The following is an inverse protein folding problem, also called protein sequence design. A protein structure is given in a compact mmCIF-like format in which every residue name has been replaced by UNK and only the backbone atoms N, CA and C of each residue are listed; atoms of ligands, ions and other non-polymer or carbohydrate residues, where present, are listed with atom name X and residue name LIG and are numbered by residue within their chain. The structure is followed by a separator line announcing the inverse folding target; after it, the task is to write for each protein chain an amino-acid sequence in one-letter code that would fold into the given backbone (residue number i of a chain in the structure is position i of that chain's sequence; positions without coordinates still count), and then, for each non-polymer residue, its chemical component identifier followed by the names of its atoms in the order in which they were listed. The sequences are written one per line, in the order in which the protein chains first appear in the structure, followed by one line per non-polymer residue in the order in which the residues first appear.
data_IF_942331173758
#
_entry.id   IF_942331173758
#
_cell.length_a   1.000
_cell.length_b   1.000
_cell.length_c   1.000
_cell.angle_alpha   90.00
_cell.angle_beta   90.00
_cell.angle_gamma   90.00
#
_symmetry.space_group_name_H-M   'P 1'
#
loop_
_entity.id
_entity.type
_entity.pdbx_description
1 polymer ?
#
# COMPACT_ATOMS: atom_id res chain seq x y z
N UNK A 1 6.24 -28.46 36.02
CA UNK A 1 5.17 -28.51 35.14
C UNK A 1 5.70 -29.10 33.92
N UNK A 2 5.20 -29.91 33.14
CA UNK A 2 5.99 -30.88 31.95
C UNK A 2 6.59 -29.88 30.75
N UNK A 3 7.15 -29.80 30.06
CA UNK A 3 7.18 -29.40 28.98
C UNK A 3 6.60 -29.32 28.11
N UNK A 4 5.57 -30.88 28.03
CA UNK A 4 4.68 -30.38 26.94
C UNK A 4 3.45 -29.83 26.94
N UNK A 5 2.78 -29.44 28.48
CA UNK A 5 2.13 -28.78 28.91
C UNK A 5 2.70 -27.18 28.94
N UNK A 6 3.65 -26.37 28.98
CA UNK A 6 4.43 -25.40 28.41
C UNK A 6 3.82 -25.48 27.00
N UNK A 7 4.46 -26.23 25.85
CA UNK A 7 4.21 -26.45 24.31
C UNK A 7 2.45 -26.28 23.89
N UNK A 8 1.72 -27.03 24.43
CA UNK A 8 0.40 -26.65 24.28
C UNK A 8 -0.27 -25.91 25.17
N UNK A 9 0.11 -24.87 25.99
CA UNK A 9 -0.41 -24.05 26.20
C UNK A 9 0.40 -22.86 25.18
N UNK A 10 1.79 -22.86 24.90
CA UNK A 10 1.81 -21.77 24.05
C UNK A 10 1.33 -21.58 22.68
N UNK A 11 0.66 -23.02 22.09
CA UNK A 11 -0.04 -23.68 20.89
C UNK A 11 -1.41 -22.90 20.80
N UNK A 12 -1.78 -23.36 22.07
CA UNK A 12 -3.39 -22.67 22.46
C UNK A 12 -3.37 -21.07 22.36
N UNK A 13 -2.23 -20.56 22.90
CA UNK A 13 -2.41 -18.99 23.41
C UNK A 13 -2.27 -18.46 21.70
N UNK A 14 -1.15 -18.98 20.99
CA UNK A 14 -0.82 -18.85 19.43
C UNK A 14 -2.13 -18.78 18.68
N UNK A 15 -3.28 -19.96 18.92
CA UNK A 15 -4.08 -19.59 18.51
C UNK A 15 -5.34 -18.81 19.10
N UNK A 16 -5.02 -18.42 20.32
CA UNK A 16 -6.27 -17.37 20.61
C UNK A 16 -5.61 -16.42 19.97
N UNK A 17 -4.35 -15.82 20.09
CA UNK A 17 -4.14 -14.47 19.30
C UNK A 17 -4.30 -14.43 17.49
N UNK A 18 -4.11 -15.32 17.26
CA UNK A 18 -4.77 -15.64 15.99
C UNK A 18 -6.10 -15.41 15.47
N UNK A 19 -6.50 -15.33 16.54
CA UNK A 19 -8.22 -15.40 16.09
C UNK A 19 -8.77 -13.91 17.15
N UNK A 20 -7.68 -13.12 17.84
CA UNK A 20 -8.03 -11.87 17.89
C UNK A 20 -7.53 -11.15 17.11
N UNK A 21 -6.25 -11.65 16.31
CA UNK A 21 -5.64 -10.82 15.26
C UNK A 21 -6.75 -10.84 13.88
N UNK A 22 -7.20 -11.80 13.40
CA UNK A 22 -8.85 -11.73 12.37
C UNK A 22 -10.13 -11.03 12.91
N UNK A 23 -10.32 -10.95 13.91
CA UNK A 23 -11.25 -10.15 14.29
C UNK A 23 -11.20 -8.72 14.62
N UNK A 24 -10.33 -8.36 15.23
CA UNK A 24 -9.38 -7.08 14.85
C UNK A 24 -9.13 -6.51 13.31
N UNK A 25 -8.97 -7.37 12.27
CA UNK A 25 -8.68 -6.64 10.92
C UNK A 25 -10.65 -6.75 10.56
N UNK A 26 -11.34 -6.95 11.32
CA UNK A 26 -12.65 -7.16 10.77
C UNK A 26 -13.14 -5.64 11.04
N UNK A 27 -12.63 -5.41 12.42
CA UNK A 27 -13.48 -4.11 13.48
C UNK A 27 -12.77 -2.86 13.03
N UNK A 28 -11.31 -2.96 12.72
CA UNK A 28 -10.23 -1.94 12.20
C UNK A 28 -10.12 -1.19 10.91
N UNK A 29 -11.21 -0.59 10.37
CA UNK A 29 -10.97 -0.03 8.84
C UNK A 29 -9.80 0.68 8.34
N UNK A 30 -9.51 1.02 9.28
CA UNK A 30 -7.75 2.06 9.54
C UNK A 30 -6.76 1.09 9.95
N UNK A 31 -5.73 1.14 8.39
CA UNK A 31 -4.77 0.15 8.40
C UNK A 31 -3.70 0.21 9.75
N UNK A 32 -3.47 1.27 10.01
CA UNK A 32 -2.15 2.11 10.97
C UNK A 32 -2.66 1.63 11.77
N UNK A 33 -4.12 1.90 12.45
CA UNK A 33 -4.73 1.69 13.83
C UNK A 33 -5.00 0.30 13.70
N UNK A 34 -5.16 -0.38 13.01
CA UNK A 34 -4.72 -2.27 12.75
C UNK A 34 -3.74 -2.68 13.54
N UNK A 35 -2.89 -2.02 12.58
CA UNK A 35 -1.21 -2.41 12.74
C UNK A 35 -1.19 -2.29 14.52
N UNK A 36 -1.38 -0.92 15.11
CA UNK A 36 -1.13 -0.89 16.43
C UNK A 36 -1.61 -1.55 17.60
N UNK A 37 -3.16 -1.74 17.35
CA UNK A 37 -3.89 -2.85 17.95
C UNK A 37 -3.02 -4.28 18.01
N UNK A 38 -3.18 -4.86 16.79
CA UNK A 38 -2.28 -5.67 16.50
C UNK A 38 -1.11 -6.27 17.37
N UNK A 39 -0.09 -5.11 17.18
CA UNK A 39 1.35 -4.98 18.24
C UNK A 39 0.79 -5.46 19.88
N UNK A 40 0.12 -4.76 20.20
CA UNK A 40 -0.69 -4.89 21.19
C UNK A 40 -0.92 -6.08 22.09
N UNK A 41 -1.85 -6.51 21.66
CA UNK A 41 -2.21 -7.99 21.59
C UNK A 41 -0.61 -8.84 21.19
N UNK A 42 -0.28 -8.72 20.67
CA UNK A 42 0.84 -9.68 20.28
C UNK A 42 1.81 -9.05 21.53
N UNK A 43 2.39 -8.65 21.96
CA UNK A 43 3.27 -7.85 22.82
C UNK A 43 2.68 -8.56 24.32
N UNK A 44 1.01 -8.17 24.64
CA UNK A 44 0.51 -8.98 25.61
C UNK A 44 0.89 -10.42 25.53
N UNK A 45 0.67 -11.49 24.44
CA UNK A 45 0.77 -12.79 24.55
C UNK A 45 2.49 -13.13 24.57
N UNK A 46 3.16 -12.29 23.64
CA UNK A 46 4.85 -12.13 24.19
C UNK A 46 5.30 -12.21 25.67
N UNK A 47 4.67 -11.24 26.71
CA UNK A 47 4.51 -11.37 28.06
C UNK A 47 4.21 -11.99 28.70
N UNK A 48 3.06 -12.85 28.30
CA UNK A 48 2.61 -14.18 28.76
C UNK A 48 3.44 -15.34 28.75
N UNK A 49 3.48 -16.15 27.59
CA UNK A 49 4.73 -16.87 27.34
C UNK A 49 5.79 -16.59 27.92
N UNK A 50 6.59 -15.16 27.79
CA UNK A 50 8.11 -14.91 29.05
C UNK A 50 7.93 -15.18 29.96
N UNK A 51 6.77 -14.76 30.62
CA UNK A 51 6.30 -15.01 32.36
C UNK A 51 6.39 -16.86 32.09
N UNK A 52 5.90 -17.63 31.47
CA UNK A 52 6.03 -19.34 31.65
C UNK A 52 7.23 -19.80 31.50
N UNK A 53 8.00 -19.27 30.41
CA UNK A 53 9.37 -19.46 30.39
C UNK A 53 10.23 -19.24 31.42
N UNK A 54 10.29 -18.28 31.60
CA UNK A 54 11.12 -17.84 32.94
C UNK A 54 11.06 -18.88 34.21
N UNK A 55 10.11 -19.07 34.28
CA UNK A 55 9.66 -20.00 35.59
C UNK A 55 9.91 -21.57 35.30
N UNK A 56 10.68 -21.57 34.24
CA UNK A 56 10.18 -23.20 33.73
C UNK A 56 11.65 -23.59 33.34
N UNK A 57 11.92 -25.23 34.08
CA UNK A 57 13.00 -25.61 33.46
C UNK A 57 12.18 -26.96 32.55
N UNK A 58 13.01 -26.69 30.75
CA UNK A 58 13.05 -27.90 30.25
C UNK A 58 13.30 -29.26 30.58
N UNK A 59 12.65 -30.22 30.59
CA UNK A 59 12.69 -31.71 30.73
C UNK A 59 13.59 -32.37 29.52
N UNK A 60 14.06 -31.52 28.91
CA UNK A 60 15.03 -32.05 27.32
C UNK A 60 15.01 -31.22 26.87
N UNK A 61 16.42 -31.11 25.54
CA UNK A 61 17.22 -30.01 25.15
C UNK A 61 15.83 -30.27 23.60
N UNK A 62 15.09 -31.18 23.35
CA UNK A 62 14.10 -30.79 21.95
C UNK A 62 12.94 -30.23 22.18
N UNK A 63 12.43 -30.08 23.77
CA UNK A 63 11.13 -29.36 24.04
C UNK A 63 11.86 -28.10 23.91
N UNK A 64 13.07 -27.97 24.23
CA UNK A 64 13.89 -26.22 24.48
C UNK A 64 13.94 -25.45 23.29
N UNK A 65 14.45 -26.43 22.23
CA UNK A 65 14.51 -25.77 20.71
C UNK A 65 13.68 -26.30 19.84
N UNK A 66 12.13 -26.86 20.15
CA UNK A 66 10.87 -27.12 19.90
C UNK A 66 10.79 -25.60 20.57
N UNK A 67 10.40 -25.05 21.43
CA UNK A 67 10.14 -23.57 22.31
C UNK A 67 11.02 -22.35 21.29
N UNK A 68 11.73 -22.61 21.24
CA UNK A 68 13.07 -21.26 20.74
C UNK A 68 13.04 -21.41 19.31
N UNK A 69 12.96 -22.33 18.21
CA UNK A 69 12.78 -22.56 17.13
C UNK A 69 11.58 -22.43 16.69
N UNK A 70 10.57 -22.86 16.98
CA UNK A 70 9.09 -23.17 16.62
C UNK A 70 8.25 -22.77 17.26
N UNK A 71 8.22 -22.06 18.18
CA UNK A 71 6.97 -21.83 18.99
C UNK A 71 6.80 -20.19 19.40
N UNK A 72 8.09 -19.63 19.88
CA UNK A 72 8.42 -18.23 20.30
C UNK A 72 8.48 -17.60 19.78
N UNK A 73 9.55 -17.56 18.25
CA UNK A 73 9.56 -16.95 16.57
C UNK A 73 8.29 -16.82 15.84
N UNK A 74 7.04 -17.51 16.05
CA UNK A 74 5.52 -17.01 15.46
C UNK A 74 5.06 -15.77 16.25
N UNK A 75 5.29 -15.80 17.55
CA UNK A 75 4.82 -14.55 17.95
C UNK A 75 5.77 -13.31 17.89
N UNK A 76 7.11 -13.21 18.02
CA UNK A 76 8.14 -12.69 17.86
C UNK A 76 8.17 -11.87 16.44
N UNK A 77 7.88 -12.48 15.28
CA UNK A 77 7.64 -12.19 14.35
C UNK A 77 6.45 -11.32 13.84
N UNK A 78 5.45 -11.61 14.63
CA UNK A 78 4.24 -10.70 14.51
C UNK A 78 4.59 -9.65 14.74
N UNK A 79 5.02 -9.23 16.09
CA UNK A 79 5.32 -8.24 16.53
C UNK A 79 6.70 -6.85 15.47
N UNK A 80 7.10 -7.86 15.64
CA UNK A 80 8.77 -7.66 14.34
C UNK A 80 7.60 -6.78 13.24
N UNK A 81 6.81 -7.88 12.49
CA UNK A 81 5.97 -7.12 11.26
C UNK A 81 5.22 -5.94 11.91
N UNK A 82 4.27 -5.91 12.74
CA UNK A 82 3.60 -4.80 12.91
C UNK A 82 3.99 -3.25 13.13
N UNK A 83 5.59 -4.10 14.30
CA UNK A 83 6.20 -2.42 14.30
C UNK A 83 6.60 -2.05 13.00
N UNK A 84 7.69 -2.63 11.86
CA UNK A 84 7.86 -2.07 10.66
C UNK A 84 6.46 -1.71 9.99
N UNK A 85 5.25 -2.08 10.01
CA UNK A 85 4.05 -1.58 9.23
C UNK A 85 3.75 0.12 9.94
N UNK A 86 3.78 -0.17 11.23
CA UNK A 86 3.36 0.97 11.94
C UNK A 86 4.41 2.31 11.35
N UNK A 87 5.66 1.48 11.31
CA UNK A 87 7.04 2.73 11.16
C UNK A 87 6.91 3.21 9.67
N UNK A 88 6.67 2.32 9.27
CA UNK A 88 6.36 2.58 7.48
C UNK A 88 5.37 3.59 7.24
N UNK A 89 3.85 3.16 7.50
CA UNK A 89 2.49 3.94 7.10
C UNK A 89 3.05 4.98 8.04
N UNK A 90 3.09 5.21 9.37
CA UNK A 90 3.75 6.77 10.33
C UNK A 90 4.41 7.78 9.47
N UNK A 91 5.53 7.09 8.66
CA UNK A 91 6.72 7.80 8.26
C UNK A 91 6.38 7.87 6.21
N UNK A 92 5.83 7.39 6.45
CA UNK A 92 4.94 7.57 4.48
C UNK A 92 5.07 8.73 4.00
N UNK A 93 5.52 9.62 3.07
CA UNK A 93 5.48 10.70 2.73
C UNK A 93 4.40 11.51 2.08
N UNK A 94 3.60 12.07 2.52
CA UNK A 94 2.38 12.34 1.52
C UNK A 94 3.05 13.56 0.22
N UNK A 95 4.46 13.76 0.04
CA UNK A 95 4.75 14.26 -1.23
C UNK A 95 4.68 12.78 -2.13
N UNK A 96 4.37 13.38 -3.50
CA UNK A 96 3.63 12.55 -4.62
C UNK A 96 4.91 11.41 -4.81
N UNK A 97 3.59 10.29 -5.74
CA UNK A 97 3.85 8.62 -6.28
C UNK A 97 5.46 8.62 -6.24
N UNK A 98 6.33 9.20 -6.60
CA UNK A 98 7.89 8.99 -7.05
C UNK A 98 8.54 9.04 -5.65
N UNK A 99 8.31 9.66 -4.65
CA UNK A 99 8.33 10.24 -3.36
C UNK A 99 8.16 8.76 -2.09
N UNK A 100 7.24 8.40 -2.96
CA UNK A 100 6.35 7.02 -1.83
C UNK A 100 7.33 6.35 -2.57
N UNK A 101 7.38 5.81 -3.65
CA UNK A 101 7.80 4.47 -4.76
C UNK A 101 9.73 4.34 -3.94
N UNK A 102 10.63 5.66 -3.99
CA UNK A 102 11.84 5.46 -3.74
C UNK A 102 11.56 4.67 -2.00
N UNK A 103 10.58 5.32 -1.08
CA UNK A 103 10.74 4.87 -0.01
C UNK A 103 10.24 3.21 0.53
N UNK A 104 9.49 2.95 -0.36
CA UNK A 104 9.03 1.43 -0.53
C UNK A 104 10.27 0.56 -1.04
N UNK A 105 11.34 1.28 -2.39
CA UNK A 105 12.35 0.69 -2.83
C UNK A 105 13.36 0.28 -1.72
N UNK A 106 13.45 1.38 -0.86
CA UNK A 106 13.99 1.37 0.16
C UNK A 106 14.06 0.21 1.10
N UNK A 107 12.79 0.32 1.55
CA UNK A 107 12.66 -0.86 2.31
C UNK A 107 12.76 -2.50 1.77
N UNK A 108 12.69 -2.81 0.29
CA UNK A 108 13.40 -3.98 -0.19
C UNK A 108 14.59 -4.26 -0.05
N UNK A 109 15.66 -2.96 -0.17
CA UNK A 109 17.05 -2.70 0.25
C UNK A 109 17.30 -3.30 1.06
N UNK A 110 16.54 -3.03 2.49
CA UNK A 110 16.81 -3.47 3.38
C UNK A 110 16.10 -4.88 3.73
N UNK A 111 15.20 -5.43 3.18
CA UNK A 111 15.06 -6.86 3.06
C UNK A 111 16.56 -7.75 2.74
N UNK A 112 16.84 -7.18 1.41
CA UNK A 112 17.91 -7.96 0.69
C UNK A 112 19.01 -7.78 1.86
N UNK A 113 19.40 -6.93 1.67
CA UNK A 113 20.61 -6.52 2.78
C UNK A 113 20.80 -7.55 4.10
N UNK A 114 19.88 -7.46 4.76
CA UNK A 114 19.28 -8.91 5.67
C UNK A 114 19.64 -10.21 5.36
N UNK A 115 18.82 -10.59 4.15
CA UNK A 115 19.14 -11.68 3.52
C UNK A 115 20.26 -12.38 3.13
N UNK A 116 21.23 -11.31 2.62
CA UNK A 116 22.71 -11.39 1.97
C UNK A 116 23.42 -11.77 3.32
N UNK A 117 23.25 -10.81 4.55
CA UNK A 117 23.88 -10.94 5.19
C UNK A 117 23.64 -12.26 6.92
N UNK A 118 22.57 -13.09 6.15
CA UNK A 118 22.34 -14.31 6.82
C UNK A 118 21.60 -15.17 5.92
N UNK A 119 22.34 -14.98 4.80
CA UNK A 119 21.93 -16.43 3.74
C UNK A 119 22.60 -17.58 4.34
N UNK A 120 23.18 -18.08 5.07
CA UNK A 120 23.18 -19.60 5.36
C UNK A 120 22.52 -20.06 6.49
N UNK A 121 22.48 -19.20 7.62
CA UNK A 121 21.37 -19.29 8.49
C UNK A 121 20.06 -19.37 7.65
N UNK A 122 19.63 -18.86 6.85
CA UNK A 122 18.15 -18.91 5.89
C UNK A 122 18.12 -20.17 5.26
N UNK A 123 19.09 -20.26 4.83
CA UNK A 123 19.07 -21.61 3.89
C UNK A 123 19.33 -22.73 4.73
N UNK A 124 20.07 -22.72 5.79
CA UNK A 124 19.89 -24.03 7.20
C UNK A 124 18.28 -24.22 7.39
N UNK A 125 17.39 -22.63 8.16
CA UNK A 125 16.03 -22.75 8.27
C UNK A 125 15.14 -23.21 7.33
N UNK A 126 15.30 -22.46 6.02
CA UNK A 126 14.19 -23.04 5.27
C UNK A 126 14.14 -24.44 4.55
N UNK A 127 15.61 -25.05 4.77
CA UNK A 127 15.79 -26.45 4.69
C UNK A 127 15.48 -27.38 5.51
N UNK A 128 14.87 -27.01 6.52
CA UNK A 128 14.42 -27.17 8.14
C UNK A 128 15.21 -28.33 8.40
N UNK A 129 16.60 -27.69 8.25
CA UNK A 129 18.04 -29.10 8.95
C UNK A 129 18.01 -28.60 10.83
N UNK A 130 18.54 -29.58 11.38
CA UNK A 130 18.40 -29.66 12.64
C UNK A 130 19.76 -30.04 12.88
N UNK A 131 21.03 -30.00 12.45
CA UNK A 131 22.72 -30.39 12.35
C UNK A 131 23.34 -29.01 13.47
N UNK A 132 22.46 -27.98 13.73
CA UNK A 132 23.01 -26.50 14.46
C UNK A 132 21.91 -26.67 15.21
N UNK A 133 20.74 -27.26 15.80
CA UNK A 133 19.76 -26.51 16.59
C UNK A 133 20.45 -26.82 18.22
N UNK A 134 21.51 -27.48 18.55
CA UNK A 134 22.08 -27.53 19.92
C UNK A 134 22.61 -26.59 20.41
N UNK A 135 23.16 -25.63 19.14
CA UNK A 135 24.14 -24.49 19.02
C UNK A 135 23.13 -23.32 18.88
N UNK A 136 21.97 -23.57 18.17
CA UNK A 136 21.31 -22.32 18.02
C UNK A 136 20.51 -22.03 18.50
N UNK A 137 19.49 -22.83 19.48
CA UNK A 137 18.24 -22.78 20.22
C UNK A 137 18.22 -23.30 21.70
N UNK A 138 19.89 -23.23 21.65
CA UNK A 138 19.54 -23.78 23.82
C UNK A 138 20.50 -22.37 24.32
N UNK A 139 19.31 -22.15 25.80
CA UNK A 139 19.83 -21.26 26.15
C UNK A 139 21.12 -21.34 27.48
N UNK A 140 21.61 -20.51 27.65
CA UNK A 140 22.87 -20.33 28.09
C UNK A 140 24.24 -20.78 27.54
N UNK A 141 23.97 -21.89 26.41
CA UNK A 141 25.03 -22.04 26.18
C UNK A 141 24.94 -21.33 24.57
N UNK A 142 25.55 -20.83 24.57
CA UNK A 142 25.74 -19.75 22.51
C UNK A 142 27.43 -20.47 22.16
N UNK A 143 27.88 -21.05 21.30
CA UNK A 143 29.09 -20.91 20.51
C UNK A 143 29.96 -19.94 19.96
N UNK A 144 30.92 -19.63 20.10
CA UNK A 144 31.72 -18.30 19.86
C UNK A 144 31.91 -18.58 18.32
N UNK A 145 31.58 -20.47 17.97
CA UNK A 145 32.55 -20.43 16.40
C UNK A 145 31.09 -19.77 15.51
N UNK A 146 29.96 -19.36 15.84
CA UNK A 146 28.77 -19.04 14.99
C UNK A 146 28.65 -17.45 15.41
N UNK A 147 28.35 -16.84 14.24
CA UNK A 147 28.26 -15.70 14.31
C UNK A 147 26.82 -15.04 15.43
N UNK A 148 26.77 -14.35 16.24
CA UNK A 148 26.22 -13.23 17.06
C UNK A 148 25.46 -12.03 16.66
N UNK A 149 24.54 -11.72 17.39
CA UNK A 149 24.26 -10.65 17.53
C UNK A 149 25.35 -9.49 18.21
N UNK A 150 25.33 -8.20 17.28
CA UNK A 150 26.05 -7.38 18.05
C UNK A 150 25.61 -6.93 19.12
N UNK A 151 24.82 -6.76 19.74
CA UNK A 151 23.59 -6.34 20.53
C UNK A 151 23.12 -7.29 21.72
N UNK A 152 23.42 -9.04 21.21
CA UNK A 152 23.51 -10.30 22.09
C UNK A 152 23.35 -9.90 23.70
N UNK A 153 24.15 -9.16 24.10
CA UNK A 153 24.16 -8.72 25.71
C UNK A 153 23.09 -7.96 26.18
N UNK A 154 22.42 -7.28 25.25
CA UNK A 154 21.05 -6.87 25.80
C UNK A 154 19.88 -8.06 26.00
N UNK A 155 20.32 -9.18 25.58
CA UNK A 155 19.34 -9.83 25.14
C UNK A 155 18.85 -10.86 26.66
N UNK A 156 17.36 -10.92 26.77
CA UNK A 156 17.14 -11.76 28.13
C UNK A 156 17.47 -13.07 27.99
N UNK A 157 18.60 -13.67 28.33
CA UNK A 157 19.28 -14.99 28.69
C UNK A 157 18.32 -16.03 29.08
N UNK A 158 17.59 -15.53 29.90
CA UNK A 158 16.33 -16.47 30.41
C UNK A 158 15.34 -16.58 29.18
N UNK A 159 15.30 -16.00 28.44
CA UNK A 159 13.58 -15.63 27.26
C UNK A 159 14.28 -15.81 25.88
N UNK A 160 15.66 -16.18 25.78
CA UNK A 160 16.31 -15.45 24.28
C UNK A 160 17.56 -16.75 24.13
N UNK A 161 17.75 -16.87 23.12
CA UNK A 161 18.73 -17.60 22.46
C UNK A 161 19.69 -16.88 21.32
N UNK A 162 20.95 -17.90 21.04
CA UNK A 162 21.82 -16.84 20.18
C UNK A 162 21.28 -16.55 18.56
N UNK A 163 20.16 -17.70 18.07
CA UNK A 163 19.52 -17.21 16.59
C UNK A 163 17.95 -17.19 16.51
N UNK A 164 17.42 -17.61 17.64
CA UNK A 164 15.62 -16.96 17.60
C UNK A 164 15.08 -16.11 17.55
N UNK A 165 15.76 -15.13 17.54
CA UNK A 165 15.30 -13.98 16.96
C UNK A 165 15.95 -13.43 15.23
N UNK A 166 16.74 -14.20 14.94
CA UNK A 166 16.64 -14.76 12.98
C UNK A 166 15.58 -15.46 13.04
N UNK A 167 15.27 -16.14 13.21
CA UNK A 167 13.88 -17.09 12.30
C UNK A 167 12.73 -16.11 13.21
N UNK A 168 12.71 -15.35 13.89
CA UNK A 168 11.37 -14.45 14.00
C UNK A 168 11.29 -13.01 12.92
N UNK A 169 12.95 -12.75 12.69
CA UNK A 169 13.08 -11.56 11.40
C UNK A 169 12.47 -12.27 10.32
N UNK A 170 13.60 -13.50 9.89
CA UNK A 170 12.87 -14.20 8.65
C UNK A 170 11.19 -14.13 8.26
N UNK A 171 10.47 -14.51 9.82
CA UNK A 171 9.00 -15.06 8.69
C UNK A 171 8.23 -13.27 9.08
N UNK A 172 9.17 -12.17 9.68
CA UNK A 172 8.44 -11.20 9.70
C UNK A 172 8.42 -10.40 8.40
N UNK A 173 10.08 -10.36 7.73
CA UNK A 173 10.14 -10.47 6.77
C UNK A 173 9.83 -10.60 5.69
N UNK A 174 9.42 -12.19 4.98
CA UNK A 174 8.54 -12.93 4.07
C UNK A 174 7.47 -12.63 4.59
N UNK A 175 6.60 -12.03 5.26
CA UNK A 175 5.12 -11.05 5.28
C UNK A 175 5.18 -10.36 5.14
N UNK A 176 6.09 -9.17 5.48
CA UNK A 176 6.16 -7.62 5.21
C UNK A 176 6.95 -7.37 3.75
N UNK A 177 7.41 -8.38 3.25
CA UNK A 177 7.58 -8.55 1.81
C UNK A 177 6.34 -8.38 0.90
N UNK A 178 5.59 -9.05 1.30
CA UNK A 178 3.86 -9.46 0.83
C UNK A 178 3.70 -7.99 0.98
N UNK A 179 3.36 -7.38 1.93
CA UNK A 179 3.17 -6.39 2.45
C UNK A 179 2.94 -4.93 1.59
N UNK A 180 5.08 -4.71 1.75
CA UNK A 180 5.10 -3.60 0.67
C UNK A 180 4.67 -3.95 -1.13
N UNK A 181 4.93 -5.36 -1.02
CA UNK A 181 4.31 -5.93 -2.54
C UNK A 181 2.62 -5.31 -2.93
N UNK A 182 2.06 -5.24 -2.40
CA UNK A 182 0.44 -4.71 -1.84
C UNK A 182 0.68 -3.17 -2.36
N UNK A 183 1.37 -2.43 -1.30
CA UNK A 183 1.46 -0.92 -1.12
C UNK A 183 2.11 -1.01 -2.53
N UNK A 184 3.07 -1.47 -2.85
CA UNK A 184 3.54 -0.74 -4.51
C UNK A 184 2.36 -1.13 -5.50
N UNK A 185 2.00 -1.95 -5.55
CA UNK A 185 0.95 -2.59 -6.56
C UNK A 185 -0.47 -1.05 -6.36
N UNK A 186 -0.88 -0.88 -4.80
CA UNK A 186 -1.66 0.07 -5.09
C UNK A 186 -1.35 1.15 -5.48
N UNK A 187 -0.11 1.90 -5.51
CA UNK A 187 0.76 3.02 -6.07
C UNK A 187 0.50 2.73 -7.32
N UNK A 188 0.71 1.53 -7.97
CA UNK A 188 0.63 2.20 -9.62
C UNK A 188 -1.16 1.46 -9.52
N UNK A 189 -1.64 1.29 -8.98
CA UNK A 189 -3.63 1.33 -8.90
C UNK A 189 -4.07 2.46 -8.74
N UNK A 190 -3.73 3.30 -8.22
CA UNK A 190 -3.83 4.91 -8.06
C UNK A 190 -3.09 5.66 -8.78
N UNK A 191 -3.83 5.75 -10.18
CA UNK A 191 -3.44 6.89 -11.13
C UNK A 191 -2.66 7.90 -9.72
N UNK A 192 -1.73 8.83 -10.28
CA UNK A 192 -1.04 9.68 -9.61
C UNK A 192 -2.23 10.81 -9.90
N UNK A 193 -2.72 11.50 -9.18
CA UNK A 193 -3.23 12.74 -9.46
C UNK A 193 -2.55 13.83 -10.49
N UNK A 194 -2.45 13.35 -11.65
CA UNK A 194 -2.51 14.18 -12.88
C UNK A 194 -4.10 15.04 -12.42
N UNK A 195 -4.15 15.82 -13.10
CA UNK A 195 -5.66 16.71 -13.24
C UNK A 195 -6.40 15.84 -13.88
N UNK A 196 -7.41 15.32 -12.90
CA UNK A 196 -8.61 13.99 -13.11
C UNK A 196 -8.82 14.70 -14.88
N UNK A 197 -8.13 13.65 -15.74
CA UNK A 197 -9.03 13.00 -17.01
C UNK A 197 -9.98 11.87 -17.22
N UNK A 198 -10.75 11.94 -15.95
CA UNK A 198 -11.93 10.94 -15.89
C UNK A 198 -12.95 11.08 -17.28
N UNK A 199 -12.28 10.95 -18.64
CA UNK A 199 -13.24 10.76 -19.58
C UNK A 199 -13.78 9.59 -19.52
N UNK A 200 -15.01 9.38 -18.80
CA UNK A 200 -16.19 8.27 -18.79
C UNK A 200 -16.69 9.42 -20.46
N UNK A 201 -15.77 8.88 -21.88
CA UNK A 201 -16.04 10.12 -22.89
C UNK A 201 -16.93 9.56 -23.43
N UNK A 202 -17.87 11.37 -23.62
CA UNK A 202 -19.05 11.49 -24.61
C UNK A 202 -18.12 11.56 -25.71
N UNK A 203 -18.32 11.10 -27.08
CA UNK A 203 -18.06 11.15 -28.40
C UNK A 203 -18.60 12.53 -29.36
N UNK A 204 -17.78 13.37 -29.58
CA UNK A 204 -17.86 14.39 -30.67
C UNK A 204 -18.67 13.92 -31.61
N UNK A 205 -19.72 13.81 -32.32
CA UNK A 205 -20.41 13.16 -33.39
C UNK A 205 -20.19 14.18 -34.41
N UNK A 206 -20.53 15.47 -33.88
CA UNK A 206 -20.66 16.78 -35.27
C UNK A 206 -19.78 16.78 -35.88
N UNK A 207 -19.45 17.95 -37.17
CA UNK A 207 -18.52 18.62 -38.00
C UNK A 207 -17.12 18.86 -36.79
N UNK A 208 -15.97 18.73 -37.25
CA UNK A 208 -14.77 19.09 -36.49
C UNK A 208 -15.30 21.09 -36.10
N UNK A 209 -15.65 21.53 -37.80
CA UNK A 209 -15.75 23.03 -37.89
C UNK A 209 -16.88 23.54 -37.01
N UNK A 210 -18.03 22.46 -36.70
CA UNK A 210 -19.00 23.11 -35.25
C UNK A 210 -18.01 23.37 -33.86
N UNK A 211 -17.30 21.80 -33.73
CA UNK A 211 -16.80 22.32 -32.63
C UNK A 211 -15.57 23.36 -32.41
N UNK A 212 -14.72 23.90 -33.42
CA UNK A 212 -14.07 24.71 -33.67
C UNK A 212 -14.72 26.26 -33.33
N UNK A 213 -16.35 26.23 -33.84
CA UNK A 213 -17.00 27.38 -33.57
C UNK A 213 -17.61 27.59 -32.19
N UNK A 214 -17.70 26.38 -31.75
CA UNK A 214 -17.65 26.42 -30.05
C UNK A 214 -16.99 26.96 -29.00
N UNK A 215 -15.75 26.33 -29.21
CA UNK A 215 -14.40 26.58 -28.50
C UNK A 215 -14.25 28.01 -28.53
N UNK A 216 -14.07 28.56 -29.85
CA UNK A 216 -13.96 30.07 -30.14
C UNK A 216 -14.84 30.90 -29.53
N UNK A 217 -15.95 29.95 -29.31
CA UNK A 217 -17.13 30.82 -28.69
C UNK A 217 -16.92 31.26 -27.05
N UNK A 218 -16.79 30.02 -26.35
CA UNK A 218 -16.31 29.83 -25.12
C UNK A 218 -14.97 30.47 -24.73
N UNK A 219 -13.99 30.55 -25.62
CA UNK A 219 -13.05 31.43 -25.34
C UNK A 219 -13.20 32.65 -25.31
N UNK A 220 -13.47 33.46 -26.30
CA UNK A 220 -14.32 34.75 -26.11
C UNK A 220 -15.27 35.17 -25.45
N UNK A 221 -15.90 34.34 -24.71
CA UNK A 221 -16.83 34.87 -23.57
C UNK A 221 -16.22 34.45 -22.00
N UNK A 222 -14.74 34.27 -22.53
CA UNK A 222 -14.17 34.55 -21.10
C UNK A 222 -14.79 33.86 -19.76
N UNK A 223 -15.45 32.63 -20.07
CA UNK A 223 -15.82 31.53 -18.94
C UNK A 223 -14.76 31.14 -18.44
N UNK A 224 -13.57 30.60 -18.47
CA UNK A 224 -12.55 29.79 -18.60
C UNK A 224 -11.77 30.12 -17.44
N UNK A 225 -11.14 29.95 -16.44
CA UNK A 225 -10.36 30.07 -15.33
C UNK A 225 -10.66 32.00 -15.23
N UNK A 226 -12.00 32.56 -15.18
CA UNK A 226 -11.95 33.91 -15.03
C UNK A 226 -11.11 34.84 -16.30
N UNK A 227 -11.00 34.61 -17.26
CA UNK A 227 -10.80 34.72 -18.19
C UNK A 227 -9.46 34.67 -18.67
N UNK A 228 -8.60 33.80 -18.04
CA UNK A 228 -7.23 33.52 -17.90
C UNK A 228 -6.56 32.16 -18.41
N UNK A 229 -7.17 32.35 -20.14
CA UNK A 229 -6.88 30.91 -20.32
C UNK A 229 -6.41 31.50 -22.08
N UNK A 230 -5.49 30.66 -22.48
CA UNK A 230 -5.06 30.95 -23.63
C UNK A 230 -5.78 30.13 -24.58
N UNK A 231 -6.24 30.43 -26.11
CA UNK A 231 -6.51 30.02 -26.85
C UNK A 231 -6.47 28.72 -27.18
N UNK A 232 -5.03 28.72 -27.45
CA UNK A 232 -4.72 26.69 -27.48
C UNK A 232 -4.50 25.88 -26.21
N UNK A 233 -4.42 26.19 -25.09
CA UNK A 233 -5.11 25.54 -24.00
C UNK A 233 -6.33 25.24 -23.98
N UNK A 234 -6.89 26.30 -24.52
CA UNK A 234 -9.15 25.79 -24.19
C UNK A 234 -9.05 24.93 -26.01
N UNK A 235 -8.01 24.95 -26.78
CA UNK A 235 -8.08 24.02 -27.44
C UNK A 235 -8.16 22.74 -27.40
N UNK A 236 -7.08 22.84 -26.92
CA UNK A 236 -6.42 21.52 -26.31
C UNK A 236 -6.79 20.55 -25.52
N UNK A 237 -7.48 21.65 -24.31
CA UNK A 237 -8.73 20.63 -23.51
C UNK A 237 -9.88 20.35 -24.03
N UNK A 238 -10.30 20.59 -24.99
CA UNK A 238 -11.22 20.07 -25.89
C UNK A 238 -11.42 19.12 -26.70
N UNK A 239 -9.86 18.92 -27.16
CA UNK A 239 -9.82 17.72 -28.15
C UNK A 239 -9.14 16.76 -27.10
N UNK A 240 -8.67 16.60 -26.12
CA UNK A 240 -8.15 15.36 -25.13
C UNK A 240 -9.84 15.03 -24.50
N UNK A 241 -10.80 16.21 -24.35
CA UNK A 241 -11.79 15.79 -23.52
C UNK A 241 -12.79 15.11 -24.29
N UNK A 242 -13.03 15.15 -25.79
CA UNK A 242 -13.67 14.82 -26.84
C UNK A 242 -13.15 13.85 -27.40
N UNK A 243 -11.74 13.30 -27.08
CA UNK A 243 -10.91 12.49 -28.51
C UNK A 243 -10.91 12.70 -30.12
N UNK A 244 -10.90 14.02 -29.71
CA UNK A 244 -10.96 14.78 -31.26
C UNK A 244 -9.68 15.60 -32.02
N UNK A 245 -9.13 15.66 -32.51
CA UNK A 245 -8.05 16.24 -33.61
C UNK A 245 -8.90 17.45 -34.32
N UNK A 246 -8.74 19.07 -33.83
CA UNK A 246 -8.91 19.82 -34.44
C UNK A 246 -8.42 20.41 -35.87
N UNK A 247 -7.00 19.75 -35.75
CA UNK A 247 -5.63 20.49 -37.11
C UNK A 247 -5.74 21.81 -36.64
N UNK A 248 -5.67 22.07 -37.81
CA UNK A 248 -5.76 23.84 -38.17
C UNK A 248 -7.10 24.71 -37.77
N UNK A 249 -7.40 24.66 -36.64
CA UNK A 249 -8.23 25.09 -36.11
C UNK A 249 -8.30 27.01 -36.68
N UNK A 250 -6.94 27.80 -37.01
CA UNK A 250 -6.71 28.96 -37.36
C UNK A 250 -7.80 29.28 -39.12
N UNK A 251 -7.55 28.23 -39.51
CA UNK A 251 -7.88 28.06 -40.97
C UNK A 251 -9.14 28.20 -40.83
N UNK A 252 -9.80 27.01 -40.46
CA UNK A 252 -11.40 26.82 -39.79
C UNK A 252 -11.93 28.18 -39.21
N UNK A 253 -12.12 28.69 -38.46
CA UNK A 253 -12.24 29.83 -38.13
C UNK A 253 -12.24 30.97 -39.02
N UNK A 254 -11.00 30.96 -40.17
CA UNK A 254 -11.16 31.67 -41.36
C UNK A 254 -11.72 31.67 -42.34
N UNK A 255 -12.59 30.30 -42.26
CA UNK A 255 -13.33 29.94 -43.48
C UNK A 255 -14.64 30.18 -42.78
N UNK A 256 -14.82 30.36 -41.25
CA UNK A 256 -16.27 30.22 -40.99
C UNK A 256 -16.43 32.23 -40.78
N UNK A 257 -15.50 33.05 -40.68
CA UNK A 257 -15.61 34.02 -41.09
C UNK A 257 -15.77 34.89 -42.17
N UNK A 258 -15.62 34.20 -43.39
CA UNK A 258 -15.48 34.18 -44.70
C UNK A 258 -17.01 33.87 -45.37
N UNK A 259 -18.07 33.16 -44.13
CA UNK A 259 -19.05 32.34 -44.69
C UNK A 259 -20.39 33.84 -44.96
N UNK A 260 -20.87 34.32 -46.08
CA UNK A 260 -21.50 35.77 -46.36
C UNK A 260 -22.83 35.04 -46.09
N UNK A 261 -23.62 33.77 -45.36
CA UNK A 261 -24.77 33.68 -44.54
C UNK A 261 -24.07 32.82 -43.35
N UNK A 262 -24.87 33.05 -42.00
CA UNK A 262 -24.85 32.42 -40.70
C UNK A 262 -23.23 32.12 -40.51
N UNK A 263 -22.60 33.27 -40.15
CA UNK A 263 -21.01 32.82 -39.32
C UNK A 263 -20.91 31.67 -38.30
N UNK A 264 -22.20 32.08 -37.45
CA UNK A 264 -22.70 31.33 -35.87
C UNK A 264 -23.57 30.09 -36.42
N UNK A 265 -23.38 29.05 -37.34
CA UNK A 265 -24.64 28.51 -37.39
C UNK A 265 -24.48 27.52 -36.97
N UNK A 266 -23.86 26.82 -35.91
CA UNK A 266 -23.61 25.95 -34.65
C UNK A 266 -23.91 26.41 -33.66
N UNK A 267 -23.59 27.83 -33.33
CA UNK A 267 -24.11 28.22 -32.08
C UNK A 267 -25.94 28.96 -32.43
N UNK A 268 -26.32 29.05 -33.25
CA UNK A 268 -27.23 29.42 -33.39
C UNK A 268 -28.81 28.05 -32.84
N UNK A 269 -27.84 27.10 -33.69
CA UNK A 269 -28.63 26.05 -33.64
C UNK A 269 -29.05 25.14 -32.13
N UNK A 270 -27.46 25.15 -31.30
CA UNK A 270 -27.82 25.26 -30.30
C UNK A 270 -28.76 26.31 -29.16
N UNK A 271 -28.82 27.79 -29.78
CA UNK A 271 -29.58 28.85 -28.90
C UNK A 271 -31.52 28.37 -29.22
N UNK A 272 -31.44 27.96 -30.98
CA UNK A 272 -32.55 27.32 -31.30
C UNK A 272 -33.30 25.90 -30.08
N UNK A 273 -32.47 25.44 -29.95
CA UNK A 273 -32.40 23.55 -29.30
C UNK A 273 -33.19 24.22 -27.71
N UNK A 274 -32.03 25.30 -26.69
CA UNK A 274 -31.95 25.33 -25.87
C UNK A 274 -34.07 26.28 -25.14
N UNK A 275 -33.87 27.45 -26.35
CA UNK A 275 -35.31 27.90 -26.37
C UNK A 275 -36.44 26.66 -26.44
N UNK A 276 -36.22 26.20 -27.30
CA UNK A 276 -37.67 24.64 -27.56
C UNK A 276 -37.77 24.21 -26.83
N UNK A 277 -36.67 23.83 -26.05
CA UNK A 277 -36.72 23.18 -24.49
C UNK A 277 -37.54 24.26 -23.34
N UNK A 278 -36.95 25.54 -23.66
CA UNK A 278 -37.28 25.77 -22.03
C UNK A 278 -39.05 26.45 -22.32
N UNK A 279 -39.29 26.35 -23.82
CA UNK A 279 -40.91 27.00 -23.95
C UNK A 279 -41.63 25.10 -23.83
N UNK A 280 -40.99 24.90 -23.97
CA UNK A 280 -42.12 23.17 -23.59
C UNK A 280 -42.36 22.80 -22.38
N UNK A 281 -41.92 23.62 -21.46
CA UNK A 281 -42.09 23.57 -19.92
C UNK A 281 -42.70 24.08 -19.65
N UNK A 282 -43.50 25.22 -20.44
CA UNK A 282 -44.36 26.39 -19.56
C UNK A 282 -45.92 25.34 -19.77
N UNK A 283 -45.94 24.54 -20.28
CA UNK A 283 -47.37 23.38 -20.50
C UNK A 283 -47.27 22.86 -19.33
N UNK A 284 -47.77 23.82 -17.94
CA UNK A 284 -48.86 23.04 -17.51
C UNK A 284 -49.86 22.67 -17.04
N UNK A 285 -50.13 21.71 -17.63
CA UNK A 285 -51.89 21.13 -16.75
C UNK A 285 -52.00 21.29 -15.48
N UNK A 286 -53.05 22.14 -14.99
CA UNK A 286 -53.50 21.53 -13.79
C UNK A 286 -54.02 20.37 -13.50
#
# INVERSE_FOLDING_TARGET
MHSSHLIIQTKTLWKTLQKTLQQLQLDKNNPLEYAQYALMETDEAIRTIKSWVITHDFDCWESEITFFKNLKPLFTSKFIYYSKVITLLSSMPHSGTKVQKRHLESEFDYLNYFSLENRDFISYYRRKATYLDLKYFMRFKYDLDVKLAPDFHNYDERFSTSHDHLIATILAHDQYELFLKKQLQQLKETPTPEPSSSTSGLQWTAPKVALTELVFALHHTHCFNGGNTSLSETVKWFEEALSVDLGNYHNTIAEIRNRKSNPTKFLKQLSDNLTAYLEKDDGIPL
#
